data_IF_998566464088
#
_entry.id   IF_998566464088
#
_cell.length_a   1.000
_cell.length_b   1.000
_cell.length_c   1.000
_cell.angle_alpha   90.00
_cell.angle_beta   90.00
_cell.angle_gamma   90.00
#
_symmetry.space_group_name_H-M   'P 1'
#
loop_
_entity.id
_entity.type
_entity.pdbx_description
1 polymer ?
#
# COMPACT_ATOMS: atom_id res chain seq x y z
N UNK A 1 -24.96 -12.16 87.55
CA UNK A 1 -25.97 -10.99 87.01
C UNK A 1 -25.10 -10.09 86.62
N UNK A 2 -24.67 -10.18 84.93
CA UNK A 2 -23.73 -8.64 84.51
C UNK A 2 -24.37 -8.11 83.41
N UNK A 3 -24.67 -6.71 83.66
CA UNK A 3 -25.34 -5.89 83.22
C UNK A 3 -24.02 -5.06 82.41
N UNK A 4 -24.37 -5.49 80.48
CA UNK A 4 -23.25 -5.09 79.67
C UNK A 4 -24.54 -4.09 78.99
N UNK A 5 -23.95 -3.23 79.62
CA UNK A 5 -24.72 -1.83 79.09
C UNK A 5 -23.55 -1.62 78.08
N UNK A 6 -24.50 -1.21 76.40
CA UNK A 6 -23.82 -1.34 74.65
C UNK A 6 -23.88 -0.14 75.28
N UNK A 7 -22.61 0.75 75.21
CA UNK A 7 -22.22 2.16 74.70
C UNK A 7 -22.88 2.47 73.75
N UNK A 8 -24.12 2.96 73.31
CA UNK A 8 -24.41 3.89 72.29
C UNK A 8 -24.52 4.74 72.09
N UNK A 9 -24.58 5.28 70.61
CA UNK A 9 -23.59 6.40 70.03
C UNK A 9 -24.51 7.56 70.65
N UNK A 10 -23.67 8.93 71.15
CA UNK A 10 -24.39 10.20 71.63
C UNK A 10 -25.25 11.17 70.45
N UNK A 11 -26.28 11.30 71.42
CA UNK A 11 -27.11 12.43 70.52
C UNK A 11 -26.40 13.11 69.06
N UNK A 12 -25.48 13.90 69.72
CA UNK A 12 -24.54 14.58 68.81
C UNK A 12 -23.88 13.64 67.45
N UNK A 13 -23.39 12.42 68.06
CA UNK A 13 -22.89 11.46 66.77
C UNK A 13 -23.59 10.72 66.13
N UNK A 14 -25.20 10.50 66.42
CA UNK A 14 -26.05 10.14 65.52
C UNK A 14 -26.49 11.19 64.25
N UNK A 15 -26.93 12.58 65.44
CA UNK A 15 -26.89 13.58 64.41
C UNK A 15 -26.03 14.09 63.19
N UNK A 16 -24.80 13.70 63.23
CA UNK A 16 -23.78 13.89 62.68
C UNK A 16 -23.45 12.73 61.45
N UNK A 17 -24.21 11.26 61.87
CA UNK A 17 -24.16 10.29 60.91
C UNK A 17 -25.34 10.61 59.89
N UNK A 18 -26.26 11.02 60.43
CA UNK A 18 -27.32 11.48 59.49
C UNK A 18 -27.27 12.42 58.45
N UNK A 19 -26.55 13.16 58.83
CA UNK A 19 -25.82 14.33 58.38
C UNK A 19 -25.34 13.91 56.64
N UNK A 20 -24.37 13.38 57.65
CA UNK A 20 -23.50 12.57 56.38
C UNK A 20 -24.01 11.54 55.42
N UNK A 21 -25.16 10.88 55.96
CA UNK A 21 -25.82 10.02 54.74
C UNK A 21 -26.90 11.02 54.03
N UNK A 22 -27.28 12.57 54.27
CA UNK A 22 -27.94 12.84 53.45
C UNK A 22 -27.31 13.43 52.76
N UNK A 23 -25.61 13.91 53.02
CA UNK A 23 -24.84 14.43 51.94
C UNK A 23 -24.43 13.38 50.53
N UNK A 24 -24.44 11.89 51.26
CA UNK A 24 -23.85 11.12 50.57
C UNK A 24 -24.99 10.69 49.68
N UNK A 25 -26.25 10.45 50.24
CA UNK A 25 -27.23 10.31 49.27
C UNK A 25 -27.54 11.40 47.90
N UNK A 26 -27.21 12.49 48.40
CA UNK A 26 -27.85 13.71 47.72
C UNK A 26 -26.25 14.05 46.18
N UNK A 27 -25.08 13.74 46.94
CA UNK A 27 -24.08 13.29 46.28
C UNK A 27 -23.87 12.22 45.15
N UNK A 28 -25.01 10.81 45.46
CA UNK A 28 -25.08 9.97 44.80
C UNK A 28 -26.12 10.35 43.76
N UNK A 29 -27.43 11.03 43.80
CA UNK A 29 -28.55 11.18 43.43
C UNK A 29 -28.02 12.38 42.21
N UNK A 30 -27.14 13.19 42.62
CA UNK A 30 -26.05 14.16 41.38
C UNK A 30 -25.91 13.42 40.23
N UNK A 31 -24.66 12.85 41.09
CA UNK A 31 -24.34 11.61 39.76
C UNK A 31 -24.63 11.24 38.84
N UNK A 32 -25.79 9.96 39.46
CA UNK A 32 -26.42 9.06 38.53
C UNK A 32 -26.73 10.79 37.64
N UNK A 33 -28.03 11.61 37.95
CA UNK A 33 -28.39 12.50 36.56
C UNK A 33 -27.38 13.36 36.13
N UNK A 34 -25.75 13.74 36.58
CA UNK A 34 -25.31 13.71 36.00
C UNK A 34 -24.84 13.07 34.29
N UNK A 35 -24.80 11.12 34.65
CA UNK A 35 -24.48 10.22 33.84
C UNK A 35 -25.80 10.48 33.18
N UNK A 36 -26.52 10.17 33.41
CA UNK A 36 -27.94 10.20 32.16
C UNK A 36 -27.61 11.07 31.55
N UNK A 37 -27.65 12.32 31.93
CA UNK A 37 -27.41 13.99 31.16
C UNK A 37 -26.17 13.80 29.89
N UNK A 38 -24.98 13.01 30.51
CA UNK A 38 -23.80 12.79 29.54
C UNK A 38 -24.10 11.79 29.00
N UNK A 39 -24.79 10.85 28.79
CA UNK A 39 -25.71 9.81 28.09
C UNK A 39 -25.82 10.14 27.09
N UNK A 40 -26.90 10.86 27.40
CA UNK A 40 -28.21 11.68 26.39
C UNK A 40 -27.58 12.48 25.40
N UNK A 41 -26.55 13.31 25.99
CA UNK A 41 -25.92 14.26 25.18
C UNK A 41 -24.92 13.53 23.86
N UNK A 42 -24.13 12.64 24.71
CA UNK A 42 -23.14 11.49 24.00
C UNK A 42 -24.50 11.07 22.92
N UNK A 43 -25.60 10.54 22.89
CA UNK A 43 -26.25 10.01 22.21
C UNK A 43 -26.98 10.88 20.94
N UNK A 44 -27.49 11.92 21.62
CA UNK A 44 -27.70 12.78 20.79
C UNK A 44 -26.90 13.82 19.69
N UNK A 45 -25.22 13.84 19.91
CA UNK A 45 -24.51 14.25 19.26
C UNK A 45 -24.26 13.03 18.01
N UNK A 46 -23.40 11.40 18.87
CA UNK A 46 -23.63 10.85 17.42
C UNK A 46 -24.85 10.65 16.41
N UNK A 47 -26.22 10.49 16.68
CA UNK A 47 -27.21 10.55 15.98
C UNK A 47 -27.09 12.06 15.06
N UNK A 48 -26.93 13.38 15.46
CA UNK A 48 -26.88 14.35 15.05
C UNK A 48 -25.60 13.90 14.12
N UNK A 49 -24.87 13.78 14.11
CA UNK A 49 -23.52 13.20 13.61
C UNK A 49 -23.39 12.75 11.96
N UNK A 50 -24.16 11.67 12.47
CA UNK A 50 -24.30 10.70 11.83
C UNK A 50 -25.50 10.73 10.40
N UNK A 51 -26.51 11.65 11.28
CA UNK A 51 -27.54 12.19 10.13
C UNK A 51 -26.83 13.48 8.92
N UNK A 52 -26.03 13.99 9.81
CA UNK A 52 -25.27 15.08 8.78
C UNK A 52 -24.36 14.40 7.94
N UNK A 53 -23.63 13.32 8.24
CA UNK A 53 -22.74 12.71 7.40
C UNK A 53 -23.21 12.06 6.21
N UNK A 54 -24.32 11.31 7.09
CA UNK A 54 -25.56 10.56 5.34
C UNK A 54 -26.44 11.77 4.98
N UNK A 55 -26.49 13.24 4.89
CA UNK A 55 -27.23 14.10 4.22
C UNK A 55 -26.12 14.41 3.06
N UNK A 56 -24.94 14.72 3.97
CA UNK A 56 -23.66 15.28 3.00
C UNK A 56 -23.46 14.25 1.57
N UNK A 57 -23.18 12.81 2.12
CA UNK A 57 -23.03 11.70 1.34
C UNK A 57 -23.93 11.66 0.67
N UNK A 58 -25.76 11.38 1.08
CA UNK A 58 -26.77 11.82 -0.12
C UNK A 58 -26.70 13.13 -1.14
N UNK A 59 -26.11 13.67 -0.74
CA UNK A 59 -25.80 15.57 -1.38
C UNK A 59 -24.69 14.94 -2.30
N UNK A 60 -23.53 14.68 -2.23
CA UNK A 60 -23.09 14.14 -3.09
C UNK A 60 -22.85 13.13 -4.23
N UNK A 61 -23.37 11.90 -3.94
CA UNK A 61 -23.65 11.02 -4.41
C UNK A 61 -24.81 10.19 -4.66
N UNK A 62 -25.72 10.97 -4.39
CA UNK A 62 -27.38 10.21 -4.38
C UNK A 62 -27.75 9.34 -2.92
N UNK A 63 -27.02 8.33 -3.17
CA UNK A 63 -27.27 7.26 -1.74
C UNK A 63 -25.90 7.29 -1.22
N UNK A 64 -25.52 6.48 0.21
CA UNK A 64 -24.69 5.74 0.67
C UNK A 64 -24.44 4.95 0.46
N UNK A 65 -25.18 3.58 -0.17
CA UNK A 65 -24.78 2.74 -1.13
C UNK A 65 -23.75 3.32 -2.46
N UNK A 66 -24.27 4.40 -2.98
CA UNK A 66 -23.25 4.79 -4.33
C UNK A 66 -22.70 4.99 -4.29
N UNK A 67 -22.09 5.58 -3.08
CA UNK A 67 -20.61 6.11 -2.58
C UNK A 67 -19.52 5.42 -2.13
N UNK A 68 -19.94 4.00 -1.66
CA UNK A 68 -19.27 2.89 -1.32
C UNK A 68 -19.17 1.80 -2.42
N UNK A 69 -19.68 1.43 -3.62
CA UNK A 69 -19.59 1.07 -4.57
C UNK A 69 -18.76 1.69 -5.22
N UNK A 70 -18.46 3.16 -5.74
CA UNK A 70 -17.42 3.83 -6.00
C UNK A 70 -16.45 3.79 -5.66
N UNK A 71 -16.36 4.15 -4.31
CA UNK A 71 -15.18 3.77 -3.75
C UNK A 71 -14.39 2.35 -3.82
N UNK A 72 -15.27 1.50 -3.56
CA UNK A 72 -15.07 -0.12 -3.88
C UNK A 72 -14.35 0.21 -4.91
N UNK A 73 -15.11 0.30 -6.43
CA UNK A 73 -14.68 0.36 -7.99
C UNK A 73 -13.22 1.15 -7.81
N UNK A 74 -13.19 2.17 -7.20
CA UNK A 74 -12.12 3.27 -7.54
C UNK A 74 -10.65 2.19 -6.80
N UNK A 75 -10.94 1.31 -6.14
CA UNK A 75 -10.59 0.70 -5.10
C UNK A 75 -9.36 -0.03 -5.78
N UNK A 76 -10.79 -1.06 -6.55
CA UNK A 76 -9.91 -2.63 -7.53
C UNK A 76 -9.97 -1.39 -8.72
N UNK A 77 -10.17 -0.96 -9.22
CA UNK A 77 -9.22 0.07 -10.48
C UNK A 77 -7.59 0.30 -9.79
N UNK A 78 -7.30 1.08 -8.87
CA UNK A 78 -6.21 1.36 -8.74
C UNK A 78 -5.38 -0.17 -8.33
N UNK A 79 -6.03 -1.40 -7.23
CA UNK A 79 -5.54 -2.31 -7.34
C UNK A 79 -4.48 -3.41 -8.82
N UNK A 80 -5.63 -2.95 -8.97
CA UNK A 80 -5.36 -3.76 -10.86
C UNK A 80 -4.51 -2.73 -11.82
N UNK A 81 -3.92 -1.35 -11.69
CA UNK A 81 -3.72 -0.12 -12.49
C UNK A 81 -1.92 -0.54 -11.56
N UNK A 82 -1.88 -0.56 -10.62
CA UNK A 82 -0.53 -0.67 -9.53
C UNK A 82 0.08 -2.36 -9.86
N UNK A 83 -0.79 -2.98 -10.17
CA UNK A 83 -0.29 -4.46 -10.75
C UNK A 83 -0.07 -4.35 -11.95
N UNK A 84 -0.76 -3.64 -13.18
CA UNK A 84 -0.30 -3.52 -14.41
C UNK A 84 0.94 -2.98 -14.59
N UNK A 85 1.09 -1.82 -13.68
CA UNK A 85 2.49 -0.72 -13.65
C UNK A 85 3.13 -1.72 -13.53
N UNK A 86 3.46 -2.61 -12.32
CA UNK A 86 4.64 -3.51 -12.02
C UNK A 86 5.05 -4.24 -13.18
N UNK A 87 3.76 -5.07 -13.83
CA UNK A 87 3.98 -6.19 -14.54
C UNK A 87 5.13 -5.26 -16.27
N UNK A 88 4.49 -3.90 -16.07
CA UNK A 88 5.00 -3.23 -17.33
C UNK A 88 6.39 -3.21 -17.47
N UNK A 89 6.44 -2.51 -15.89
CA UNK A 89 8.06 -1.94 -15.46
C UNK A 89 8.91 -3.48 -15.57
N UNK A 90 8.54 -4.75 -15.11
CA UNK A 90 8.97 -6.12 -15.27
C UNK A 90 9.61 -6.68 -16.07
N UNK A 91 8.55 -6.21 -17.33
CA UNK A 91 8.65 -6.74 -19.10
C UNK A 91 9.40 -5.68 -19.62
N UNK A 92 9.72 -4.46 -19.27
CA UNK A 92 10.67 -3.24 -19.75
C UNK A 92 12.40 -3.85 -19.48
N UNK A 93 12.25 -3.87 -18.23
CA UNK A 93 13.55 -4.32 -18.08
C UNK A 93 14.10 -5.95 -18.59
N UNK A 94 13.09 -6.62 -18.81
CA UNK A 94 13.07 -8.06 -19.66
C UNK A 94 13.56 -7.47 -21.26
N UNK A 95 13.07 -6.64 -21.74
CA UNK A 95 12.89 -6.07 -23.34
C UNK A 95 14.21 -5.63 -23.36
N UNK A 96 14.63 -4.59 -22.36
CA UNK A 96 16.32 -3.81 -22.30
C UNK A 96 17.28 -4.90 -22.38
N UNK A 97 16.91 -6.09 -21.58
CA UNK A 97 18.16 -7.13 -21.27
C UNK A 97 18.20 -7.77 -23.01
N UNK A 98 17.20 -8.68 -22.85
CA UNK A 98 16.89 -8.82 -24.13
C UNK A 98 17.45 -8.42 -25.36
N UNK A 99 17.22 -6.79 -25.94
CA UNK A 99 17.71 -5.99 -26.45
C UNK A 99 19.03 -5.73 -26.84
N UNK A 100 19.75 -6.04 -25.49
CA UNK A 100 21.45 -5.73 -25.29
C UNK A 100 21.90 -7.28 -25.48
N UNK A 101 21.09 -8.39 -25.10
CA UNK A 101 21.65 -9.46 -25.76
C UNK A 101 21.62 -9.57 -27.50
N UNK A 102 20.77 -8.79 -27.70
CA UNK A 102 20.65 -8.96 -29.22
C UNK A 102 21.87 -8.41 -29.90
N UNK A 103 21.98 -6.54 -29.10
CA UNK A 103 23.03 -5.84 -29.88
C UNK A 103 24.45 -6.99 -29.70
N UNK A 104 24.76 -7.48 -28.58
CA UNK A 104 25.73 -8.33 -28.38
C UNK A 104 26.21 -9.28 -29.57
N UNK A 105 25.25 -10.06 -29.56
CA UNK A 105 25.09 -11.05 -31.04
C UNK A 105 25.37 -10.27 -32.20
N UNK A 106 24.98 -9.24 -33.00
CA UNK A 106 24.47 -8.59 -34.00
C UNK A 106 26.51 -8.15 -34.34
N UNK A 107 26.86 -7.23 -32.83
CA UNK A 107 28.36 -6.68 -32.96
C UNK A 107 29.30 -8.34 -32.72
N UNK A 108 28.97 -9.29 -32.49
CA UNK A 108 29.89 -10.86 -32.56
C UNK A 108 29.70 -10.90 -34.00
N UNK A 109 28.56 -11.13 -34.62
CA UNK A 109 28.50 -11.67 -35.90
C UNK A 109 28.79 -10.58 -36.68
N UNK A 110 28.99 -9.38 -36.81
CA UNK A 110 29.49 -8.47 -37.61
C UNK A 110 31.32 -8.42 -37.70
N UNK A 111 31.86 -8.56 -36.20
CA UNK A 111 32.91 -9.17 -36.19
C UNK A 111 33.47 -10.08 -37.39
N UNK A 112 32.65 -11.54 -36.54
CA UNK A 112 32.80 -12.61 -37.15
C UNK A 112 32.83 -12.44 -38.97
N UNK A 113 32.03 -11.95 -39.38
CA UNK A 113 32.19 -11.71 -41.17
C UNK A 113 33.47 -11.20 -41.64
N UNK A 114 33.27 -9.76 -40.38
CA UNK A 114 35.05 -9.20 -40.92
C UNK A 114 35.74 -9.43 -41.37
N UNK A 115 36.13 -10.77 -39.98
CA UNK A 115 37.14 -11.45 -39.99
C UNK A 115 37.48 -12.59 -41.39
N UNK A 116 36.04 -13.30 -41.14
CA UNK A 116 36.17 -14.04 -42.40
C UNK A 116 36.18 -13.68 -44.03
N UNK A 117 35.88 -12.50 -43.94
CA UNK A 117 36.70 -11.33 -45.13
C UNK A 117 37.45 -11.31 -45.27
N UNK A 118 38.34 -10.88 -44.30
CA UNK A 118 39.33 -10.94 -44.32
C UNK A 118 40.52 -12.31 -44.86
N UNK A 119 39.87 -12.80 -44.15
CA UNK A 119 40.56 -14.34 -44.66
C UNK A 119 40.24 -14.75 -45.83
N UNK A 120 38.70 -14.85 -46.54
CA UNK A 120 38.79 -14.59 -48.16
C UNK A 120 39.60 -13.63 -48.80
N UNK A 121 40.08 -12.62 -48.92
CA UNK A 121 41.02 -11.67 -49.36
C UNK A 121 42.35 -12.09 -49.42
N UNK A 122 42.65 -12.71 -48.22
CA UNK A 122 43.88 -13.56 -47.72
C UNK A 122 44.46 -14.29 -48.98
N UNK A 123 43.72 -15.42 -48.96
CA UNK A 123 43.46 -16.57 -49.55
C UNK A 123 43.44 -16.63 -51.63
N UNK A 124 42.19 -15.40 -51.91
CA UNK A 124 42.65 -14.90 -53.26
C UNK A 124 43.38 -14.46 -53.48
N UNK A 125 44.60 -13.20 -52.83
CA UNK A 125 45.83 -12.90 -53.00
C UNK A 125 46.54 -14.15 -53.41
N UNK A 126 46.70 -14.72 -52.50
CA UNK A 126 47.88 -16.36 -52.39
C UNK A 126 47.35 -16.77 -53.79
N UNK A 127 46.06 -16.83 -54.27
CA UNK A 127 46.01 -17.71 -54.96
C UNK A 127 46.30 -17.30 -56.73
N UNK A 128 45.84 -15.84 -56.50
CA UNK A 128 46.55 -14.83 -57.86
C UNK A 128 48.07 -15.15 -57.68
N UNK A 129 48.88 -15.11 -56.57
CA UNK A 129 50.15 -15.06 -56.73
C UNK A 129 50.37 -16.74 -57.34
N UNK A 130 49.88 -17.44 -56.85
CA UNK A 130 50.20 -19.06 -57.39
C UNK A 130 49.87 -18.93 -58.47
N UNK A 131 48.68 -18.50 -58.89
CA UNK A 131 48.01 -18.46 -60.92
C UNK A 131 49.43 -18.04 -61.69
N UNK A 132 50.25 -16.93 -60.98
CA UNK A 132 50.85 -15.80 -61.90
C UNK A 132 52.42 -16.68 -61.72
N UNK A 133 52.74 -17.02 -60.97
CA UNK A 133 53.91 -17.88 -60.94
C UNK A 133 54.05 -18.97 -61.87
N UNK A 134 52.50 -20.17 -61.75
CA UNK A 134 52.70 -20.75 -62.77
C UNK A 134 52.35 -20.71 -64.04
N UNK A 135 51.60 -19.58 -64.35
CA UNK A 135 51.85 -18.38 -65.79
C UNK A 135 53.15 -18.39 -66.00
N UNK A 136 54.05 -17.39 -65.08
CA UNK A 136 55.63 -17.87 -65.44
C UNK A 136 56.10 -18.73 -65.89
N UNK A 137 56.11 -19.38 -65.01
CA UNK A 137 56.56 -21.48 -65.54
C UNK A 137 56.40 -21.60 -66.38
N UNK A 138 55.11 -21.47 -67.12
CA UNK A 138 55.01 -21.66 -68.41
C UNK A 138 54.86 -20.94 -69.66
N UNK A 139 55.24 -20.03 -69.17
CA UNK A 139 55.67 -18.79 -70.44
C UNK A 139 57.11 -19.03 -71.16
N UNK A 140 57.99 -19.61 -69.95
CA UNK A 140 59.30 -19.99 -70.98
C UNK A 140 60.46 -18.65 -70.38
N UNK A 141 59.90 -17.95 -69.25
CA UNK A 141 61.41 -17.71 -68.55
C UNK A 141 61.83 -18.42 -67.49
#
# INVERSE_FOLDING_TARGET
MGNEQAKGFSTNAKAFIIILLFINIAFAVKMINKYYSMKDLGYKREKTFKEETTKRVMKAFASVEEANTLVNEIKQQKESAETAAKLLAQRELELQRKNQEMNDAIAFLESEKAKLQGEIWALEDQLSLARQTISDMRSGK
#
